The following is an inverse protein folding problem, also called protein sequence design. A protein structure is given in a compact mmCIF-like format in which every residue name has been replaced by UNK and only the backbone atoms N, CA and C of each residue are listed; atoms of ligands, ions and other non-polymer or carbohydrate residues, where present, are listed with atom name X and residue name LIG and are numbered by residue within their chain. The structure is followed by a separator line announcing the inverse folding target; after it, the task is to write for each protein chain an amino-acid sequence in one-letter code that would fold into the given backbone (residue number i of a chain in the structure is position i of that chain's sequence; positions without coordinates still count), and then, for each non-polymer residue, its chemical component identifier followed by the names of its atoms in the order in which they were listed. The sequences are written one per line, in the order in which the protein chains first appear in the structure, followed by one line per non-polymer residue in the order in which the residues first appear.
data_IF_840109199262
#
_entry.id   IF_840109199262
#
_cell.length_a   1.000
_cell.length_b   1.000
_cell.length_c   1.000
_cell.angle_alpha   90.00
_cell.angle_beta   90.00
_cell.angle_gamma   90.00
#
_symmetry.space_group_name_H-M   'P 1'
#
loop_
_entity.id
_entity.type
_entity.pdbx_description
1 polymer ?
2 non-polymer ?
3 non-polymer ?
4 water ?
#
# COMPACT_ATOMS: atom_id res chain seq x y z
N UNK A 2 17.62 -6.67 -3.87
CA UNK A 2 17.69 -5.79 -5.07
C UNK A 2 16.64 -6.26 -6.07
N UNK A 3 16.38 -5.44 -7.10
CA UNK A 3 15.37 -5.69 -8.12
C UNK A 3 16.01 -5.74 -9.51
N UNK A 4 15.50 -6.62 -10.38
CA UNK A 4 15.83 -6.62 -11.80
C UNK A 4 17.27 -7.02 -12.05
N UNK A 5 17.92 -7.54 -11.00
CA UNK A 5 19.32 -7.93 -11.04
C UNK A 5 19.41 -9.38 -11.52
N UNK A 6 20.55 -9.72 -12.15
CA UNK A 6 20.79 -11.10 -12.55
C UNK A 6 20.25 -12.00 -11.45
N UNK A 7 19.36 -12.91 -11.85
CA UNK A 7 18.86 -13.78 -10.80
C UNK A 7 19.18 -15.24 -11.12
N UNK A 8 19.56 -15.95 -10.06
CA UNK A 8 19.92 -17.34 -10.20
C UNK A 8 18.66 -18.13 -10.54
N UNK A 9 18.92 -19.36 -10.96
CA UNK A 9 17.92 -20.31 -11.38
C UNK A 9 17.13 -20.77 -10.15
N UNK A 10 15.82 -21.03 -10.27
CA UNK A 10 15.07 -21.61 -9.16
C UNK A 10 15.49 -23.06 -8.99
N UNK A 11 15.41 -23.61 -7.76
CA UNK A 11 15.68 -25.04 -7.57
C UNK A 11 14.51 -25.86 -8.09
N UNK A 12 14.73 -27.18 -8.24
CA UNK A 12 13.67 -28.14 -8.52
C UNK A 12 12.57 -27.98 -7.49
N UNK A 13 11.32 -27.92 -7.95
CA UNK A 13 10.16 -27.84 -7.06
C UNK A 13 9.06 -28.75 -7.59
N UNK A 14 8.35 -29.45 -6.69
CA UNK A 14 7.21 -30.26 -7.13
C UNK A 14 5.91 -29.57 -6.69
N UNK A 15 5.05 -29.23 -7.65
CA UNK A 15 3.75 -28.64 -7.31
C UNK A 15 2.76 -28.99 -8.42
N UNK A 16 1.43 -28.78 -8.20
CA UNK A 16 0.41 -29.12 -9.18
C UNK A 16 0.61 -28.36 -10.50
N UNK A 17 0.44 -29.07 -11.60
CA UNK A 17 0.56 -28.44 -12.90
C UNK A 17 -0.53 -27.40 -13.08
N UNK A 18 -0.22 -26.15 -13.56
CA UNK A 18 -1.26 -25.19 -13.92
C UNK A 18 -2.04 -25.76 -15.11
N UNK A 19 -3.36 -25.67 -15.07
CA UNK A 19 -4.17 -26.19 -16.16
C UNK A 19 -4.73 -25.03 -16.98
N UNK A 20 -4.27 -24.96 -18.23
CA UNK A 20 -4.57 -23.85 -19.13
C UNK A 20 -6.07 -23.71 -19.38
N UNK A 21 -6.81 -24.84 -19.42
CA UNK A 21 -8.24 -24.79 -19.75
C UNK A 21 -9.12 -24.78 -18.49
N UNK A 22 -8.55 -24.41 -17.33
CA UNK A 22 -9.34 -24.24 -16.11
C UNK A 22 -9.04 -22.85 -15.54
N UNK A 23 -9.99 -21.90 -15.51
CA UNK A 23 -9.77 -20.60 -14.88
C UNK A 23 -9.43 -20.72 -13.40
N UNK A 24 -8.62 -19.78 -12.88
CA UNK A 24 -8.20 -19.90 -11.48
C UNK A 24 -9.31 -19.35 -10.59
N UNK A 25 -10.11 -18.43 -11.10
CA UNK A 25 -11.28 -17.94 -10.39
C UNK A 25 -12.38 -17.80 -11.43
N UNK A 26 -13.61 -18.19 -11.11
CA UNK A 26 -14.68 -17.98 -12.06
C UNK A 26 -15.60 -16.88 -11.58
N UNK A 27 -15.31 -16.28 -10.42
CA UNK A 27 -16.26 -15.36 -9.80
C UNK A 27 -15.71 -13.92 -9.81
N UNK A 28 -14.43 -13.73 -10.18
CA UNK A 28 -13.80 -12.41 -10.08
C UNK A 28 -12.85 -12.20 -11.26
N UNK A 29 -12.59 -10.92 -11.58
CA UNK A 29 -11.58 -10.50 -12.55
C UNK A 29 -10.19 -10.65 -11.91
N UNK A 30 -9.27 -11.40 -12.55
CA UNK A 30 -7.93 -11.62 -12.00
C UNK A 30 -6.83 -10.91 -12.80
N UNK A 31 -7.21 -10.13 -13.82
CA UNK A 31 -6.24 -9.34 -14.59
C UNK A 31 -6.91 -8.06 -15.08
N UNK A 32 -6.19 -6.94 -15.00
CA UNK A 32 -6.74 -5.68 -15.52
C UNK A 32 -6.67 -5.64 -17.04
N UNK A 33 -7.39 -4.71 -17.70
CA UNK A 33 -7.26 -4.48 -19.16
C UNK A 33 -5.86 -4.03 -19.63
N UNK A 34 -4.97 -3.63 -18.69
CA UNK A 34 -3.58 -3.30 -19.06
C UNK A 34 -2.65 -4.40 -18.57
N UNK A 35 -3.23 -5.60 -18.35
CA UNK A 35 -2.50 -6.84 -18.07
C UNK A 35 -1.70 -6.75 -16.76
N UNK A 36 -2.27 -6.04 -15.77
CA UNK A 36 -1.71 -6.15 -14.43
C UNK A 36 -2.51 -7.22 -13.69
N UNK A 37 -1.88 -8.17 -12.98
CA UNK A 37 -2.65 -9.13 -12.15
C UNK A 37 -3.45 -8.42 -11.05
N UNK A 38 -4.64 -8.90 -10.80
CA UNK A 38 -5.42 -8.51 -9.62
C UNK A 38 -5.30 -9.66 -8.61
N UNK A 39 -4.73 -9.37 -7.44
CA UNK A 39 -4.28 -10.43 -6.54
C UNK A 39 -5.44 -10.85 -5.62
N UNK A 40 -5.94 -12.09 -5.84
CA UNK A 40 -6.92 -12.78 -5.01
C UNK A 40 -6.32 -14.12 -4.58
N UNK A 41 -6.86 -14.69 -3.50
CA UNK A 41 -6.52 -16.07 -3.16
C UNK A 41 -6.93 -16.98 -4.32
N UNK A 42 -6.03 -17.92 -4.65
CA UNK A 42 -6.21 -18.86 -5.74
C UNK A 42 -5.50 -18.42 -7.02
N UNK A 43 -4.97 -17.18 -7.05
CA UNK A 43 -4.28 -16.72 -8.26
C UNK A 43 -2.78 -16.99 -8.19
N UNK A 44 -2.21 -17.25 -7.00
CA UNK A 44 -0.76 -17.39 -6.86
C UNK A 44 -0.39 -18.64 -6.07
N UNK A 45 0.77 -19.21 -6.46
CA UNK A 45 1.48 -20.23 -5.69
C UNK A 45 2.58 -19.55 -4.87
N UNK A 46 2.36 -19.41 -3.54
CA UNK A 46 3.24 -18.60 -2.73
C UNK A 46 4.63 -19.26 -2.62
N UNK A 47 4.70 -20.58 -2.82
CA UNK A 47 6.01 -21.24 -2.73
C UNK A 47 6.93 -20.76 -3.87
N UNK A 48 6.37 -20.62 -5.08
CA UNK A 48 7.18 -20.17 -6.20
C UNK A 48 7.59 -18.71 -5.97
N UNK A 49 6.63 -17.87 -5.53
CA UNK A 49 6.96 -16.47 -5.38
C UNK A 49 7.98 -16.27 -4.24
N UNK A 50 7.82 -17.00 -3.12
CA UNK A 50 8.79 -16.90 -2.05
C UNK A 50 10.20 -17.21 -2.52
N UNK A 51 10.35 -18.27 -3.33
CA UNK A 51 11.65 -18.62 -3.87
C UNK A 51 12.21 -17.48 -4.71
N UNK A 52 11.38 -16.92 -5.61
CA UNK A 52 11.85 -15.88 -6.50
C UNK A 52 12.36 -14.70 -5.69
N UNK A 53 11.59 -14.24 -4.70
CA UNK A 53 11.98 -13.04 -3.94
C UNK A 53 13.11 -13.28 -2.95
N UNK A 54 13.22 -14.46 -2.37
CA UNK A 54 14.32 -14.75 -1.46
C UNK A 54 15.63 -14.85 -2.23
N UNK A 55 15.56 -15.38 -3.47
CA UNK A 55 16.77 -15.49 -4.28
C UNK A 55 17.29 -14.10 -4.67
N UNK A 56 16.42 -13.09 -4.60
CA UNK A 56 16.81 -11.73 -4.93
C UNK A 56 17.18 -10.95 -3.67
N UNK A 57 17.17 -11.61 -2.52
CA UNK A 57 17.54 -11.00 -1.25
C UNK A 57 16.70 -9.76 -0.99
N UNK A 58 15.37 -9.90 -1.11
CA UNK A 58 14.44 -8.77 -1.08
C UNK A 58 14.27 -8.23 0.35
N UNK A 59 14.36 -6.89 0.50
CA UNK A 59 13.99 -6.18 1.73
C UNK A 59 12.74 -5.31 1.47
N UNK A 60 11.76 -5.41 2.34
CA UNK A 60 10.51 -4.67 2.21
C UNK A 60 10.44 -3.67 3.35
N UNK A 61 10.22 -2.38 3.01
CA UNK A 61 9.97 -1.40 4.06
C UNK A 61 8.46 -1.19 4.22
N UNK A 62 8.02 -1.09 5.47
CA UNK A 62 6.64 -0.73 5.77
C UNK A 62 6.66 0.60 6.47
N UNK A 63 5.84 1.54 5.96
CA UNK A 63 5.70 2.85 6.59
C UNK A 63 4.33 2.97 7.21
N UNK A 64 4.26 3.56 8.40
CA UNK A 64 2.99 3.73 9.08
C UNK A 64 3.06 5.01 9.89
N UNK A 65 2.01 5.84 9.85
CA UNK A 65 1.97 7.09 10.63
C UNK A 65 1.04 6.92 11.81
N UNK A 66 1.53 7.30 13.00
CA UNK A 66 0.71 7.17 14.19
C UNK A 66 0.80 8.49 14.93
N UNK A 67 -0.26 9.29 14.82
CA UNK A 67 -0.26 10.66 15.32
C UNK A 67 -1.33 10.79 16.41
N UNK A 68 -1.04 11.56 17.47
CA UNK A 68 -1.96 11.83 18.56
C UNK A 68 -2.48 10.49 19.09
N UNK A 69 -3.81 10.29 19.19
CA UNK A 69 -4.33 9.12 19.87
C UNK A 69 -4.13 7.85 19.05
N UNK A 70 -3.70 7.99 17.80
CA UNK A 70 -3.56 6.81 16.95
C UNK A 70 -2.34 5.97 17.35
N UNK A 71 -1.50 6.48 18.27
CA UNK A 71 -0.40 5.66 18.76
C UNK A 71 -0.95 4.40 19.44
N UNK A 72 -2.17 4.47 19.99
CA UNK A 72 -2.78 3.34 20.69
C UNK A 72 -2.91 2.10 19.80
N UNK A 73 -2.95 2.30 18.46
CA UNK A 73 -3.16 1.23 17.50
C UNK A 73 -1.86 0.49 17.17
N UNK A 74 -0.69 1.03 17.55
CA UNK A 74 0.56 0.49 17.05
C UNK A 74 0.83 -0.91 17.63
N UNK A 75 0.44 -1.18 18.89
CA UNK A 75 0.87 -2.46 19.47
C UNK A 75 0.24 -3.62 18.68
N UNK A 76 -1.06 -3.57 18.44
CA UNK A 76 -1.71 -4.66 17.70
C UNK A 76 -1.24 -4.67 16.24
N UNK A 77 -1.08 -3.48 15.64
CA UNK A 77 -0.64 -3.37 14.25
C UNK A 77 0.69 -4.11 14.10
N UNK A 78 1.68 -3.82 14.98
CA UNK A 78 3.00 -4.43 14.79
C UNK A 78 3.00 -5.91 15.17
N UNK A 79 2.29 -6.28 16.25
CA UNK A 79 2.23 -7.67 16.69
C UNK A 79 1.66 -8.55 15.57
N UNK A 80 0.56 -8.10 14.96
CA UNK A 80 -0.05 -8.84 13.86
C UNK A 80 0.79 -8.81 12.57
N UNK A 81 1.49 -7.69 12.28
CA UNK A 81 2.46 -7.67 11.17
C UNK A 81 3.53 -8.75 11.36
N UNK A 82 4.04 -8.90 12.60
CA UNK A 82 5.03 -9.92 12.84
C UNK A 82 4.46 -11.31 12.55
N UNK A 83 3.14 -11.54 12.76
CA UNK A 83 2.58 -12.87 12.46
C UNK A 83 2.31 -13.09 10.97
N UNK A 84 2.02 -12.02 10.21
CA UNK A 84 1.43 -12.22 8.90
C UNK A 84 2.11 -11.47 7.73
N UNK A 85 2.98 -10.49 7.98
CA UNK A 85 3.49 -9.64 6.89
C UNK A 85 4.91 -10.06 6.48
N UNK A 86 5.05 -10.55 5.23
CA UNK A 86 6.37 -10.85 4.64
C UNK A 86 7.22 -11.78 5.52
N UNK A 87 6.59 -12.73 6.25
CA UNK A 87 7.37 -13.62 7.11
C UNK A 87 8.35 -14.44 6.26
N UNK A 88 9.62 -14.50 6.68
CA UNK A 88 10.65 -15.19 5.91
C UNK A 88 11.56 -14.22 5.16
N UNK A 89 11.08 -12.99 4.95
CA UNK A 89 11.86 -11.99 4.21
C UNK A 89 12.40 -10.91 5.16
N UNK A 90 13.32 -10.09 4.66
CA UNK A 90 13.84 -8.96 5.44
C UNK A 90 12.81 -7.83 5.42
N UNK A 91 12.51 -7.31 6.62
CA UNK A 91 11.54 -6.23 6.75
C UNK A 91 12.16 -5.09 7.57
N UNK A 92 11.85 -3.84 7.20
CA UNK A 92 12.22 -2.68 8.00
C UNK A 92 10.94 -1.88 8.19
N UNK A 93 10.49 -1.75 9.46
CA UNK A 93 9.33 -0.94 9.73
C UNK A 93 9.80 0.49 10.00
N UNK A 94 9.10 1.46 9.42
CA UNK A 94 9.35 2.86 9.72
C UNK A 94 8.07 3.44 10.35
N UNK A 95 8.17 3.82 11.64
CA UNK A 95 7.00 4.34 12.34
C UNK A 95 7.23 5.83 12.47
N UNK A 96 6.36 6.60 11.79
CA UNK A 96 6.38 8.06 11.86
C UNK A 96 5.40 8.50 12.93
N UNK A 97 5.87 9.25 13.94
CA UNK A 97 4.97 9.62 15.02
C UNK A 97 5.37 10.95 15.63
N UNK A 98 4.40 11.61 16.28
CA UNK A 98 4.65 12.80 17.08
C UNK A 98 5.03 12.40 18.52
N UNK A 99 4.99 11.10 18.85
CA UNK A 99 5.23 10.69 20.24
C UNK A 99 6.22 9.51 20.28
N UNK A 100 7.54 9.73 20.07
CA UNK A 100 8.50 8.62 20.01
C UNK A 100 8.41 7.72 21.23
N UNK A 101 8.09 8.30 22.40
CA UNK A 101 8.12 7.50 23.63
C UNK A 101 6.92 6.56 23.77
N UNK A 102 5.85 6.80 22.98
CA UNK A 102 4.63 6.02 23.04
C UNK A 102 4.68 4.79 22.13
N UNK A 103 5.78 4.62 21.38
CA UNK A 103 5.90 3.47 20.51
C UNK A 103 6.08 2.22 21.36
N UNK A 104 5.22 1.18 21.25
CA UNK A 104 5.35 -0.02 22.10
C UNK A 104 6.59 -0.84 21.73
N UNK A 105 7.14 -1.54 22.74
CA UNK A 105 8.33 -2.36 22.53
C UNK A 105 7.87 -3.74 22.05
N UNK A 106 7.75 -3.92 20.74
CA UNK A 106 7.19 -5.16 20.21
C UNK A 106 8.36 -6.06 19.83
N UNK A 107 8.26 -7.36 20.14
CA UNK A 107 9.36 -8.28 19.86
C UNK A 107 9.35 -8.64 18.36
N UNK A 108 10.52 -8.55 17.70
CA UNK A 108 10.60 -8.79 16.26
C UNK A 108 11.30 -10.10 15.97
N UNK A 109 10.85 -10.80 14.90
CA UNK A 109 11.58 -11.95 14.38
C UNK A 109 12.94 -11.58 13.79
N UNK A 110 13.79 -12.60 13.56
CA UNK A 110 15.09 -12.32 12.95
C UNK A 110 14.92 -11.68 11.55
N UNK A 111 15.84 -10.74 11.22
CA UNK A 111 15.85 -10.14 9.89
C UNK A 111 14.88 -8.96 9.79
N UNK A 112 14.32 -8.52 10.92
CA UNK A 112 13.27 -7.52 10.93
C UNK A 112 13.68 -6.44 11.90
N UNK A 113 13.57 -5.19 11.46
CA UNK A 113 13.98 -4.10 12.33
C UNK A 113 12.96 -2.97 12.29
N UNK A 114 13.05 -2.08 13.29
CA UNK A 114 12.12 -0.98 13.37
C UNK A 114 12.89 0.31 13.65
N UNK A 115 12.52 1.38 12.92
CA UNK A 115 13.06 2.72 13.12
C UNK A 115 11.89 3.63 13.47
N UNK A 116 12.09 4.52 14.45
CA UNK A 116 11.08 5.49 14.81
C UNK A 116 11.52 6.85 14.26
N UNK A 117 10.65 7.51 13.50
CA UNK A 117 11.00 8.78 12.90
C UNK A 117 10.02 9.82 13.38
N UNK A 118 10.56 10.91 13.96
CA UNK A 118 9.64 11.87 14.52
C UNK A 118 9.11 12.77 13.40
N UNK A 119 7.88 13.25 13.56
CA UNK A 119 7.30 14.16 12.59
C UNK A 119 7.22 15.50 13.31
N UNK A 120 7.23 16.58 12.53
CA UNK A 120 6.97 17.91 13.08
C UNK A 120 5.47 18.05 13.32
N UNK A 121 5.09 18.48 14.53
CA UNK A 121 3.68 18.62 14.87
C UNK A 121 3.15 19.97 14.36
N UNK A 122 2.90 20.05 13.04
CA UNK A 122 2.60 21.26 12.29
C UNK A 122 1.41 22.02 12.88
N UNK A 123 1.45 23.35 12.73
CA UNK A 123 0.42 24.22 13.27
C UNK A 123 -0.83 24.17 12.39
N UNK A 124 -0.61 24.09 11.07
CA UNK A 124 -1.67 24.28 10.09
C UNK A 124 -2.16 22.92 9.57
N UNK A 125 -3.49 22.73 9.55
CA UNK A 125 -4.12 21.47 9.17
C UNK A 125 -3.72 21.09 7.72
N UNK A 126 -3.44 22.10 6.89
CA UNK A 126 -3.03 21.91 5.50
C UNK A 126 -1.71 21.13 5.47
N UNK A 127 -0.74 21.53 6.31
CA UNK A 127 0.56 20.88 6.31
C UNK A 127 0.43 19.47 6.90
N UNK A 128 -0.55 19.31 7.81
CA UNK A 128 -0.92 18.02 8.36
C UNK A 128 -1.47 17.11 7.25
N UNK A 129 -2.46 17.61 6.48
CA UNK A 129 -3.05 16.81 5.41
C UNK A 129 -2.01 16.34 4.39
N UNK A 130 -1.03 17.21 4.08
CA UNK A 130 0.02 16.94 3.10
C UNK A 130 1.18 16.17 3.70
N UNK A 131 1.17 15.96 5.02
CA UNK A 131 2.38 15.49 5.70
C UNK A 131 2.82 14.09 5.23
N UNK A 132 1.88 13.17 5.06
CA UNK A 132 2.32 11.81 4.77
C UNK A 132 3.02 11.72 3.41
N UNK A 133 2.42 12.33 2.36
CA UNK A 133 3.00 12.29 1.02
C UNK A 133 4.35 13.00 1.00
N UNK A 134 4.42 14.16 1.65
CA UNK A 134 5.65 14.93 1.75
C UNK A 134 6.74 14.11 2.44
N UNK A 135 6.42 13.52 3.60
CA UNK A 135 7.44 12.80 4.36
C UNK A 135 7.87 11.52 3.67
N UNK A 136 6.91 10.76 3.12
CA UNK A 136 7.30 9.56 2.42
C UNK A 136 8.27 9.92 1.27
N UNK A 137 7.93 10.97 0.50
CA UNK A 137 8.77 11.36 -0.62
C UNK A 137 10.21 11.65 -0.18
N UNK A 138 10.35 12.43 0.90
CA UNK A 138 11.67 12.89 1.36
C UNK A 138 12.49 11.68 1.80
N UNK A 139 11.87 10.73 2.52
CA UNK A 139 12.64 9.59 2.98
C UNK A 139 12.97 8.65 1.81
N UNK A 140 12.06 8.62 0.84
CA UNK A 140 12.33 7.90 -0.39
C UNK A 140 13.68 8.30 -0.98
N UNK A 141 14.03 9.60 -0.89
CA UNK A 141 15.25 10.03 -1.53
C UNK A 141 16.42 9.91 -0.56
N UNK A 142 16.11 9.41 0.64
CA UNK A 142 17.03 9.30 1.76
C UNK A 142 17.24 7.83 2.08
N UNK A 143 16.87 7.43 3.31
CA UNK A 143 17.16 6.10 3.83
C UNK A 143 16.55 5.01 2.94
N UNK A 144 15.34 5.24 2.43
CA UNK A 144 14.65 4.13 1.77
C UNK A 144 15.46 3.58 0.59
N UNK A 145 16.05 4.47 -0.22
CA UNK A 145 16.75 4.06 -1.42
C UNK A 145 17.94 3.18 -1.08
N UNK A 146 18.60 3.43 0.06
CA UNK A 146 19.72 2.58 0.47
C UNK A 146 19.25 1.31 1.17
N UNK A 147 18.10 1.38 1.85
CA UNK A 147 17.79 0.35 2.83
C UNK A 147 16.80 -0.71 2.35
N UNK A 148 15.90 -0.38 1.40
CA UNK A 148 14.89 -1.37 1.04
C UNK A 148 14.70 -1.42 -0.47
N UNK A 149 14.09 -2.51 -0.95
CA UNK A 149 13.84 -2.67 -2.38
C UNK A 149 12.41 -2.18 -2.72
N UNK A 150 11.47 -2.44 -1.81
CA UNK A 150 10.06 -2.08 -2.02
C UNK A 150 9.56 -1.36 -0.79
N UNK A 151 8.58 -0.48 -0.97
CA UNK A 151 7.96 0.19 0.16
C UNK A 151 6.46 -0.05 0.12
N UNK A 152 5.88 -0.29 1.31
CA UNK A 152 4.44 -0.48 1.46
C UNK A 152 3.99 0.59 2.45
N UNK A 153 2.96 1.35 2.10
CA UNK A 153 2.52 2.47 2.93
C UNK A 153 1.08 2.17 3.37
N UNK A 154 0.84 2.01 4.69
CA UNK A 154 -0.47 1.59 5.19
C UNK A 154 -0.92 2.46 6.36
N UNK A 155 -2.23 2.37 6.67
CA UNK A 155 -2.80 3.03 7.84
C UNK A 155 -2.59 2.18 9.09
N UNK A 156 -2.55 2.83 10.27
CA UNK A 156 -2.21 2.14 11.52
C UNK A 156 -3.43 1.51 12.22
N UNK A 157 -4.63 2.05 11.94
CA UNK A 157 -5.83 1.63 12.66
C UNK A 157 -6.42 0.35 12.06
N UNK A 158 -5.55 -0.64 11.98
CA UNK A 158 -5.78 -1.84 11.19
C UNK A 158 -5.10 -3.01 11.90
N UNK A 159 -5.44 -4.23 11.46
CA UNK A 159 -4.72 -5.39 11.96
C UNK A 159 -4.58 -6.41 10.81
N UNK A 160 -3.46 -7.12 10.82
CA UNK A 160 -3.35 -8.25 9.90
C UNK A 160 -4.02 -9.48 10.51
N UNK A 161 -4.82 -10.20 9.73
CA UNK A 161 -5.44 -11.43 10.21
C UNK A 161 -5.20 -12.60 9.26
N UNK A 162 -4.40 -12.38 8.22
CA UNK A 162 -3.99 -13.47 7.34
C UNK A 162 -2.75 -13.01 6.56
N UNK A 163 -2.18 -13.95 5.84
CA UNK A 163 -1.00 -13.74 4.99
C UNK A 163 -1.08 -12.48 4.12
N UNK A 164 -0.05 -11.62 4.25
CA UNK A 164 0.22 -10.54 3.30
C UNK A 164 1.69 -10.68 2.93
N UNK A 165 2.00 -11.14 1.70
CA UNK A 165 3.40 -11.48 1.42
C UNK A 165 3.85 -11.00 0.04
N UNK A 166 4.87 -11.67 -0.53
CA UNK A 166 5.56 -11.13 -1.70
C UNK A 166 4.72 -11.16 -2.98
N UNK A 167 3.55 -11.81 -2.93
CA UNK A 167 2.58 -11.70 -4.02
C UNK A 167 2.21 -10.25 -4.35
N UNK A 168 2.39 -9.33 -3.38
CA UNK A 168 1.93 -7.97 -3.66
C UNK A 168 3.03 -7.14 -4.34
N UNK A 169 4.27 -7.67 -4.37
CA UNK A 169 5.39 -6.86 -4.77
C UNK A 169 5.48 -6.73 -6.30
N UNK A 170 5.71 -5.49 -6.72
CA UNK A 170 5.71 -5.08 -8.12
C UNK A 170 6.19 -3.63 -8.16
N UNK A 171 6.52 -3.05 -9.35
CA UNK A 171 6.91 -1.65 -9.37
C UNK A 171 5.90 -0.70 -8.74
N UNK A 172 4.57 -0.88 -9.00
CA UNK A 172 3.62 0.07 -8.46
C UNK A 172 2.29 -0.66 -8.23
N UNK A 173 1.78 -0.61 -6.97
CA UNK A 173 0.47 -1.21 -6.76
C UNK A 173 -0.49 -0.28 -6.01
N UNK A 174 -1.78 -0.43 -6.34
CA UNK A 174 -2.87 0.10 -5.51
C UNK A 174 -3.75 -1.06 -5.06
N UNK A 175 -4.67 -0.75 -4.13
CA UNK A 175 -5.57 -1.73 -3.53
C UNK A 175 -7.01 -1.28 -3.76
N UNK A 176 -7.89 -2.22 -4.15
CA UNK A 176 -9.31 -1.87 -4.29
C UNK A 176 -9.93 -1.51 -2.93
N UNK A 177 -10.49 -0.30 -2.84
CA UNK A 177 -11.16 0.15 -1.63
C UNK A 177 -12.36 -0.78 -1.35
N UNK A 178 -12.58 -1.29 -0.11
CA UNK A 178 -13.62 -2.30 0.09
C UNK A 178 -15.05 -1.78 -0.07
N UNK A 179 -15.22 -0.45 0.00
CA UNK A 179 -16.54 0.15 -0.18
C UNK A 179 -17.00 0.22 -1.65
N UNK A 180 -16.11 -0.01 -2.65
CA UNK A 180 -16.44 0.35 -4.03
C UNK A 180 -16.10 -0.72 -5.07
N UNK A 181 -15.57 -1.87 -4.66
CA UNK A 181 -15.09 -2.82 -5.67
C UNK A 181 -16.23 -3.34 -6.55
N UNK A 182 -17.47 -3.32 -6.04
CA UNK A 182 -18.62 -3.70 -6.85
C UNK A 182 -19.40 -2.54 -7.47
N UNK A 183 -18.90 -1.29 -7.36
CA UNK A 183 -19.69 -0.12 -7.76
C UNK A 183 -19.35 0.29 -9.19
N UNK A 184 -20.29 0.99 -9.86
CA UNK A 184 -19.95 1.61 -11.13
C UNK A 184 -19.20 2.91 -10.85
N UNK A 185 -18.45 3.37 -11.85
CA UNK A 185 -17.48 4.45 -11.71
C UNK A 185 -18.13 5.78 -11.35
N UNK A 186 -19.38 6.00 -11.81
CA UNK A 186 -20.07 7.23 -11.46
C UNK A 186 -20.28 7.33 -9.94
N UNK A 187 -20.33 6.18 -9.23
CA UNK A 187 -20.50 6.09 -7.78
C UNK A 187 -19.20 6.30 -7.00
N UNK A 188 -18.03 6.14 -7.65
CA UNK A 188 -16.75 6.31 -6.97
C UNK A 188 -16.66 7.74 -6.42
N UNK A 189 -16.11 7.89 -5.21
CA UNK A 189 -15.95 9.20 -4.61
C UNK A 189 -14.65 9.89 -5.04
N UNK A 190 -14.36 9.91 -6.35
CA UNK A 190 -13.25 10.73 -6.83
C UNK A 190 -13.58 12.21 -6.60
N UNK A 191 -12.56 13.06 -6.55
CA UNK A 191 -12.74 14.52 -6.63
C UNK A 191 -13.43 14.87 -7.96
N UNK A 192 -14.56 15.60 -7.92
CA UNK A 192 -15.35 15.87 -9.11
C UNK A 192 -15.33 17.35 -9.51
N UNK A 193 -14.64 18.21 -8.74
CA UNK A 193 -14.55 19.62 -9.11
C UNK A 193 -13.36 19.84 -10.05
N UNK A 194 -13.59 20.37 -11.28
CA UNK A 194 -12.52 20.63 -12.23
C UNK A 194 -11.43 21.58 -11.73
N UNK A 195 -11.69 22.35 -10.65
CA UNK A 195 -10.70 23.30 -10.14
C UNK A 195 -9.59 22.59 -9.35
N UNK A 196 -9.78 21.29 -9.03
CA UNK A 196 -8.80 20.54 -8.24
C UNK A 196 -7.88 19.76 -9.17
N UNK A 197 -6.59 19.66 -8.78
CA UNK A 197 -5.63 18.80 -9.48
C UNK A 197 -6.09 17.32 -9.46
N UNK A 198 -6.91 16.94 -8.48
CA UNK A 198 -7.35 15.54 -8.36
C UNK A 198 -8.59 15.21 -9.18
N UNK A 199 -9.12 16.19 -9.92
CA UNK A 199 -10.36 16.01 -10.68
C UNK A 199 -10.30 14.82 -11.65
N UNK A 200 -11.34 13.97 -11.58
CA UNK A 200 -11.60 12.93 -12.56
C UNK A 200 -13.04 13.06 -13.01
N UNK A 201 -13.29 13.18 -14.34
CA UNK A 201 -14.64 13.26 -14.88
C UNK A 201 -15.47 12.01 -14.65
N UNK A 202 -16.81 12.16 -14.73
CA UNK A 202 -17.76 11.07 -14.47
C UNK A 202 -17.55 9.86 -15.39
N UNK A 203 -17.05 10.08 -16.62
CA UNK A 203 -16.96 8.97 -17.57
C UNK A 203 -15.55 8.33 -17.55
N UNK A 204 -14.72 8.68 -16.56
CA UNK A 204 -13.38 8.12 -16.49
C UNK A 204 -13.18 7.38 -15.17
N UNK A 205 -12.19 6.47 -15.14
CA UNK A 205 -11.85 5.79 -13.90
C UNK A 205 -11.85 4.26 -14.11
N UNK A 206 -10.82 3.57 -13.59
CA UNK A 206 -10.78 2.11 -13.67
C UNK A 206 -11.32 1.52 -12.36
N UNK A 207 -10.77 1.99 -11.23
CA UNK A 207 -11.07 1.44 -9.92
C UNK A 207 -11.04 2.58 -8.91
N UNK A 208 -11.68 2.37 -7.74
CA UNK A 208 -11.45 3.28 -6.63
C UNK A 208 -10.42 2.67 -5.68
N UNK A 209 -9.20 3.25 -5.66
CA UNK A 209 -8.11 2.69 -4.85
C UNK A 209 -8.14 3.29 -3.44
N UNK A 210 -7.80 2.46 -2.43
CA UNK A 210 -7.81 2.97 -1.06
C UNK A 210 -6.49 3.65 -0.70
N UNK A 211 -6.59 4.83 -0.07
CA UNK A 211 -5.37 5.49 0.40
C UNK A 211 -4.65 4.75 1.55
N UNK A 212 -5.33 3.78 2.16
CA UNK A 212 -4.81 3.06 3.32
C UNK A 212 -3.83 1.94 2.96
N UNK A 213 -3.57 1.67 1.66
CA UNK A 213 -2.67 0.56 1.33
C UNK A 213 -2.19 0.73 -0.13
N UNK A 214 -0.96 1.27 -0.30
CA UNK A 214 -0.38 1.37 -1.64
C UNK A 214 1.13 1.15 -1.52
N UNK A 215 1.81 1.01 -2.66
CA UNK A 215 3.25 0.76 -2.54
C UNK A 215 3.88 0.43 -3.89
N UNK A 216 5.11 -0.09 -3.82
CA UNK A 216 5.84 -0.30 -5.06
C UNK A 216 7.34 -0.37 -4.81
N UNK A 217 8.11 -0.28 -5.91
CA UNK A 217 9.55 -0.08 -5.76
C UNK A 217 9.80 1.31 -5.15
N UNK A 218 10.99 1.50 -4.55
CA UNK A 218 11.25 2.81 -3.96
C UNK A 218 11.15 3.91 -5.02
N UNK A 219 11.71 3.68 -6.21
CA UNK A 219 11.66 4.71 -7.25
C UNK A 219 10.21 5.08 -7.61
N UNK A 220 9.34 4.08 -7.71
CA UNK A 220 7.97 4.38 -8.16
C UNK A 220 7.18 5.02 -7.04
N UNK A 221 7.46 4.63 -5.80
CA UNK A 221 6.77 5.25 -4.67
C UNK A 221 7.26 6.69 -4.49
N UNK A 222 8.55 6.96 -4.78
CA UNK A 222 9.04 8.35 -4.71
C UNK A 222 8.38 9.22 -5.80
N UNK A 223 8.14 8.63 -6.98
CA UNK A 223 7.41 9.35 -8.04
C UNK A 223 5.96 9.64 -7.62
N UNK A 224 5.26 8.62 -7.11
CA UNK A 224 3.85 8.80 -6.78
C UNK A 224 3.72 9.84 -5.68
N UNK A 225 4.54 9.71 -4.60
CA UNK A 225 4.32 10.57 -3.45
C UNK A 225 4.71 12.02 -3.77
N UNK A 226 5.77 12.19 -4.57
CA UNK A 226 6.22 13.51 -5.03
C UNK A 226 5.11 14.17 -5.85
N UNK A 227 4.49 13.41 -6.75
CA UNK A 227 3.40 13.90 -7.61
C UNK A 227 2.21 14.32 -6.76
N UNK A 228 1.80 13.46 -5.81
CA UNK A 228 0.62 13.77 -4.99
C UNK A 228 0.92 15.00 -4.11
N UNK A 229 2.14 15.10 -3.58
CA UNK A 229 2.47 16.24 -2.71
C UNK A 229 2.45 17.55 -3.52
N UNK A 230 3.09 17.54 -4.68
CA UNK A 230 3.07 18.76 -5.51
C UNK A 230 1.65 19.13 -5.90
N UNK A 231 0.82 18.14 -6.29
CA UNK A 231 -0.55 18.41 -6.67
C UNK A 231 -1.37 18.98 -5.50
N UNK A 232 -1.16 18.46 -4.29
CA UNK A 232 -1.84 19.01 -3.12
C UNK A 232 -1.41 20.47 -2.83
N UNK A 233 -0.13 20.79 -3.07
CA UNK A 233 0.38 22.15 -2.89
C UNK A 233 -0.27 23.13 -3.88
N UNK A 234 -0.46 22.70 -5.13
CA UNK A 234 -1.19 23.50 -6.11
C UNK A 234 -2.63 23.76 -5.62
N UNK A 235 -3.34 22.71 -5.19
CA UNK A 235 -4.71 22.85 -4.71
C UNK A 235 -4.78 23.85 -3.54
N UNK A 236 -3.87 23.74 -2.58
CA UNK A 236 -3.85 24.64 -1.43
C UNK A 236 -3.65 26.09 -1.89
N UNK A 237 -2.75 26.32 -2.84
CA UNK A 237 -2.59 27.68 -3.37
C UNK A 237 -3.85 28.18 -4.04
N UNK A 238 -4.66 27.27 -4.62
CA UNK A 238 -5.89 27.59 -5.33
C UNK A 238 -7.09 27.59 -4.37
N UNK A 239 -6.84 27.41 -3.08
CA UNK A 239 -7.89 27.41 -2.06
C UNK A 239 -8.94 26.29 -2.23
N UNK A 240 -8.48 25.07 -2.56
CA UNK A 240 -9.40 23.94 -2.66
C UNK A 240 -8.73 22.74 -1.99
N UNK A 241 -9.52 21.95 -1.26
CA UNK A 241 -9.05 20.71 -0.64
C UNK A 241 -9.85 19.53 -1.19
N UNK A 242 -9.16 18.51 -1.72
CA UNK A 242 -9.85 17.40 -2.36
C UNK A 242 -10.69 16.65 -1.33
N UNK A 243 -11.81 16.10 -1.83
CA UNK A 243 -12.86 15.51 -1.02
C UNK A 243 -12.29 14.46 -0.05
N UNK A 244 -11.34 13.62 -0.54
CA UNK A 244 -10.73 12.57 0.27
C UNK A 244 -9.21 12.76 0.40
N UNK A 245 -8.81 14.03 0.44
CA UNK A 245 -7.43 14.38 0.74
C UNK A 245 -6.41 13.62 -0.10
N UNK A 246 -5.39 13.02 0.51
CA UNK A 246 -4.38 12.36 -0.32
C UNK A 246 -4.94 11.16 -1.09
N UNK A 247 -6.06 10.56 -0.62
CA UNK A 247 -6.63 9.44 -1.36
C UNK A 247 -7.15 9.90 -2.72
N UNK A 248 -7.71 11.14 -2.79
CA UNK A 248 -8.17 11.69 -4.07
C UNK A 248 -7.02 11.84 -5.05
N UNK A 249 -5.86 12.32 -4.57
CA UNK A 249 -4.67 12.53 -5.41
C UNK A 249 -4.10 11.17 -5.83
N UNK A 250 -4.13 10.21 -4.89
CA UNK A 250 -3.61 8.88 -5.22
C UNK A 250 -4.42 8.30 -6.38
N UNK A 251 -5.75 8.46 -6.35
CA UNK A 251 -6.60 7.97 -7.44
C UNK A 251 -6.33 8.67 -8.77
N UNK A 252 -6.14 9.99 -8.77
CA UNK A 252 -5.82 10.68 -10.02
C UNK A 252 -4.47 10.16 -10.54
N UNK A 253 -3.49 9.91 -9.61
CA UNK A 253 -2.17 9.45 -10.05
C UNK A 253 -2.30 8.08 -10.74
N UNK A 254 -3.03 7.15 -10.11
CA UNK A 254 -3.08 5.75 -10.60
C UNK A 254 -4.02 5.59 -11.80
N UNK A 255 -4.90 6.58 -12.04
CA UNK A 255 -5.61 6.65 -13.31
C UNK A 255 -4.67 6.95 -14.48
N UNK A 256 -3.73 7.88 -14.31
CA UNK A 256 -2.86 8.35 -15.40
C UNK A 256 -1.59 7.51 -15.51
N UNK A 257 -1.19 6.87 -14.40
CA UNK A 257 -0.03 5.99 -14.34
C UNK A 257 -0.48 4.63 -13.79
N UNK A 258 -0.74 3.65 -14.70
CA UNK A 258 -1.51 2.49 -14.28
C UNK A 258 -0.62 1.61 -13.40
N UNK A 259 -1.16 1.06 -12.30
CA UNK A 259 -0.40 0.16 -11.43
C UNK A 259 -0.06 -1.13 -12.14
N UNK A 260 1.09 -1.71 -11.77
CA UNK A 260 1.54 -2.97 -12.35
C UNK A 260 0.96 -4.19 -11.65
N UNK A 261 0.35 -4.01 -10.47
CA UNK A 261 -0.50 -5.02 -9.81
C UNK A 261 -1.61 -4.27 -9.08
N UNK A 262 -2.77 -4.90 -9.01
CA UNK A 262 -3.84 -4.34 -8.17
C UNK A 262 -4.21 -5.37 -7.11
N UNK A 263 -4.26 -4.94 -5.84
CA UNK A 263 -4.60 -5.89 -4.78
C UNK A 263 -6.12 -5.91 -4.56
N UNK A 264 -6.69 -7.11 -4.42
CA UNK A 264 -8.13 -7.28 -4.17
C UNK A 264 -8.48 -6.73 -2.78
N UNK A 265 -9.79 -6.56 -2.47
CA UNK A 265 -10.13 -6.10 -1.12
C UNK A 265 -9.80 -7.08 0.00
N UNK A 266 -9.35 -8.31 -0.32
CA UNK A 266 -8.79 -9.13 0.74
C UNK A 266 -7.76 -8.35 1.58
N UNK A 267 -7.06 -7.40 0.93
CA UNK A 267 -5.89 -6.69 1.45
C UNK A 267 -6.33 -5.40 2.14
N UNK A 268 -7.63 -5.05 2.09
CA UNK A 268 -8.08 -3.83 2.77
C UNK A 268 -9.58 -3.93 3.01
N UNK A 269 -9.94 -4.33 4.24
CA UNK A 269 -11.33 -4.75 4.45
C UNK A 269 -11.82 -4.10 5.75
N UNK A 270 -13.15 -4.11 5.97
CA UNK A 270 -13.75 -3.69 7.24
C UNK A 270 -14.90 -4.65 7.55
N UNK A 271 -14.70 -5.63 8.45
CA UNK A 271 -15.68 -6.71 8.64
C UNK A 271 -16.92 -6.17 9.34
N UNK A 272 -16.71 -5.16 10.19
CA UNK A 272 -17.85 -4.57 10.91
C UNK A 272 -18.84 -3.97 9.90
N UNK A 273 -18.33 -3.27 8.90
CA UNK A 273 -19.19 -2.55 7.97
C UNK A 273 -19.68 -3.43 6.82
N UNK A 274 -18.94 -4.51 6.50
CA UNK A 274 -19.16 -5.23 5.24
C UNK A 274 -19.26 -6.77 5.41
N UNK A 275 -18.99 -7.33 6.61
CA UNK A 275 -19.19 -8.75 6.81
C UNK A 275 -18.07 -9.59 6.16
N UNK A 276 -18.42 -10.81 5.73
CA UNK A 276 -17.44 -11.72 5.10
C UNK A 276 -18.11 -12.36 3.90
N UNK A 277 -18.13 -11.65 2.75
CA UNK A 277 -18.78 -12.13 1.52
C UNK A 277 -18.10 -13.39 1.02
N UNK A 278 -18.89 -14.23 0.32
CA UNK A 278 -18.32 -15.45 -0.24
C UNK A 278 -17.14 -15.15 -1.21
N UNK A 279 -17.12 -14.00 -1.88
CA UNK A 279 -16.04 -13.74 -2.85
C UNK A 279 -14.71 -13.47 -2.15
N UNK A 280 -14.73 -13.21 -0.84
CA UNK A 280 -13.50 -13.01 -0.10
C UNK A 280 -13.11 -14.32 0.60
N UNK A 281 -12.18 -15.08 0.02
CA UNK A 281 -11.75 -16.34 0.58
C UNK A 281 -10.86 -16.17 1.81
N UNK A 282 -10.18 -15.01 1.91
CA UNK A 282 -9.42 -14.70 3.12
C UNK A 282 -9.56 -13.20 3.37
N UNK A 283 -9.59 -12.82 4.66
CA UNK A 283 -9.60 -11.42 5.10
C UNK A 283 -8.20 -11.17 5.70
N UNK A 284 -7.34 -10.41 4.98
CA UNK A 284 -5.93 -10.38 5.33
C UNK A 284 -5.58 -9.17 6.21
N UNK A 285 -6.15 -8.00 5.92
CA UNK A 285 -5.75 -6.74 6.57
C UNK A 285 -7.02 -5.91 6.71
N UNK A 286 -7.39 -5.65 7.99
CA UNK A 286 -8.76 -5.31 8.35
C UNK A 286 -8.79 -4.10 9.31
N UNK A 287 -9.86 -3.30 9.23
CA UNK A 287 -10.11 -2.21 10.18
C UNK A 287 -10.29 -2.73 11.61
N UNK A 288 -9.74 -1.99 12.57
CA UNK A 288 -9.96 -2.29 13.98
C UNK A 288 -11.26 -1.57 14.35
N UNK A 289 -12.28 -2.28 14.89
CA UNK A 289 -13.58 -1.67 15.22
C UNK A 289 -13.62 -0.61 16.33
X LIG B 1 9.39 -27.07 -10.79
X LIG B 1 10.74 -27.62 -10.92
X LIG B 1 8.65 -27.55 -12.03
X LIG B 1 7.22 -27.65 -12.07
X LIG C 1 1.21 -19.38 5.64
X LIG C 1 -0.08 -18.77 5.90
X LIG C 1 1.90 -18.81 4.38
X LIG C 1 1.04 -18.78 3.20
X LIG D 1 18.60 -10.30 14.07
X LIG D 1 19.86 -10.23 13.32
X LIG D 1 18.32 -11.73 14.35
X LIG D 1 17.48 -9.62 13.34
X LIG D 1 18.72 -9.54 15.32
X LIG E 1 -5.55 16.02 -16.53
X LIG E 1 -5.05 14.66 -16.18
X LIG E 1 -6.09 15.99 -17.92
X LIG E 1 -6.58 16.46 -15.57
X LIG E 1 -4.41 16.97 -16.52
#
# INVERSE_FOLDING_TARGET
MAIGEFMVSLPRMVYPQPKVLTPCRKDVLVVTPWLAPIVWEGTFNIDILNEQFRLQNTTIGLTVFAIKKYVAFLKLFLETAEKHFMVGHRVHYYVFTDQPAAVPRVTLGTGRQLSVLEVRAYKRWQDVSMRRMEMISDFCERRFLSEVDYLVCVDVDMEFRDHVGVEILTPLFGTLHPGFYGSSREAFTYERRPQSQAYIPKDEGDFYYGGAFFGGSVQEVQRLTRACHQAMMVDQANGIEAVWHDESHLNKYLLRHKPTKVLSPEYLWDQQLLGWPAVLRKLRFTAVPKNHQAVRNP
EDO C1 O1 C2 O2
EDO C1 O1 C2 O2
SO4 S O1 O2 O3 O4
SO4 S O1 O2 O3 O4
#
